data_IF_015347282524
#
_entry.id   IF_015347282524
#
_cell.length_a   1.000
_cell.length_b   1.000
_cell.length_c   1.000
_cell.angle_alpha   90.00
_cell.angle_beta   90.00
_cell.angle_gamma   90.00
#
_symmetry.space_group_name_H-M   'P 1'
#
loop_
_entity.id
_entity.type
_entity.pdbx_description
1 polymer ?
#
# COMPACT_ATOMS: atom_id res chain seq x y z
N UNK A 1 47.35 24.05 -7.27
CA UNK A 1 48.36 23.22 -6.79
C UNK A 1 47.98 21.68 -6.98
N UNK A 2 48.07 21.00 -8.09
CA UNK A 2 48.07 19.68 -8.10
C UNK A 2 46.71 18.90 -7.83
N UNK A 3 46.10 18.01 -8.50
CA UNK A 3 45.61 17.14 -8.91
C UNK A 3 46.37 15.77 -8.81
N UNK A 4 46.07 14.47 -8.23
CA UNK A 4 46.28 13.50 -8.33
C UNK A 4 44.93 12.34 -8.96
N UNK A 5 44.93 11.99 -9.67
CA UNK A 5 44.45 10.95 -10.32
C UNK A 5 44.29 9.48 -9.81
N UNK A 6 43.72 8.38 -9.39
CA UNK A 6 43.88 7.21 -8.96
C UNK A 6 42.97 6.42 -9.94
N UNK A 7 43.71 6.09 -10.73
CA UNK A 7 42.26 4.64 -11.47
C UNK A 7 43.18 3.28 -10.58
N UNK A 8 42.03 2.59 -10.65
CA UNK A 8 42.18 1.20 -10.45
C UNK A 8 41.35 0.40 -10.87
N UNK A 9 41.89 -0.37 -11.85
CA UNK A 9 41.01 -1.36 -12.75
C UNK A 9 41.12 -2.51 -11.83
N UNK A 10 40.19 -3.33 -11.11
CA UNK A 10 40.53 -4.76 -11.05
C UNK A 10 39.33 -5.28 -11.60
N UNK A 11 39.78 -6.33 -12.88
CA UNK A 11 39.45 -7.42 -13.57
C UNK A 11 39.87 -8.21 -12.60
N UNK A 12 38.63 -9.50 -12.31
CA UNK A 12 38.89 -10.45 -11.98
C UNK A 12 37.48 -11.40 -12.63
N UNK A 13 38.33 -12.25 -13.78
CA UNK A 13 37.82 -13.11 -14.47
C UNK A 13 37.18 -14.37 -13.30
N UNK A 14 36.21 -15.01 -14.04
CA UNK A 14 35.15 -16.19 -13.13
C UNK A 14 34.88 -17.06 -14.32
N UNK A 15 35.83 -18.34 -13.71
CA UNK A 15 35.59 -19.53 -14.94
C UNK A 15 34.42 -19.97 -14.92
N UNK A 16 33.96 -20.30 -15.78
CA UNK A 16 32.54 -21.35 -16.27
C UNK A 16 32.66 -22.65 -15.51
N UNK A 17 32.10 -23.12 -14.61
CA UNK A 17 32.36 -24.84 -14.71
C UNK A 17 30.64 -25.23 -14.67
N UNK A 18 30.77 -25.89 -15.70
CA UNK A 18 29.37 -26.62 -15.85
C UNK A 18 29.77 -28.11 -15.31
N UNK A 19 28.21 -27.98 -14.31
CA UNK A 19 27.82 -29.98 -13.84
C UNK A 19 26.55 -30.03 -14.09
N UNK A 20 26.20 -30.93 -14.80
CA UNK A 20 24.92 -31.55 -15.08
C UNK A 20 24.39 -32.39 -14.17
N UNK A 21 23.54 -32.52 -13.60
CA UNK A 21 22.90 -34.16 -13.24
C UNK A 21 22.65 -33.91 -11.56
N UNK A 22 21.40 -34.25 -10.68
CA UNK A 22 21.08 -34.77 -10.07
C UNK A 22 19.57 -34.66 -9.85
N UNK A 23 18.53 -35.17 -10.30
CA UNK A 23 17.33 -35.06 -10.05
C UNK A 23 16.95 -35.91 -8.78
N UNK A 24 16.78 -35.23 -7.66
CA UNK A 24 16.26 -36.51 -6.76
C UNK A 24 14.52 -35.35 -6.00
N UNK A 25 13.62 -35.91 -6.21
CA UNK A 25 12.46 -35.82 -5.57
C UNK A 25 12.62 -35.61 -3.96
N UNK A 26 12.03 -35.04 -3.62
CA UNK A 26 11.47 -35.15 -2.39
C UNK A 26 9.85 -34.13 -2.03
N UNK A 27 8.93 -34.69 -2.03
CA UNK A 27 7.67 -33.92 -1.79
C UNK A 27 7.92 -33.40 -0.68
N UNK A 28 7.74 -31.91 -0.86
CA UNK A 28 7.16 -31.13 -0.10
C UNK A 28 6.44 -30.34 0.02
N UNK A 29 4.51 -30.66 -0.20
CA UNK A 29 3.53 -29.96 -0.47
C UNK A 29 3.71 -29.32 0.80
N UNK A 30 3.00 -27.61 0.73
CA UNK A 30 2.64 -26.77 1.52
C UNK A 30 2.86 -25.81 0.76
N UNK A 31 2.27 -24.60 0.29
CA UNK A 31 2.24 -23.48 0.48
C UNK A 31 2.07 -22.42 -0.96
N UNK A 32 1.55 -23.18 -2.28
CA UNK A 32 1.51 -22.40 -2.88
C UNK A 32 -0.22 -22.06 -3.60
N UNK A 33 -0.88 -21.98 -2.11
CA UNK A 33 -2.54 -21.29 -2.05
C UNK A 33 -2.74 -20.23 -1.98
N UNK A 34 -1.85 -19.22 -1.81
CA UNK A 34 -1.95 -17.82 -1.50
C UNK A 34 -1.28 -16.75 -2.43
N UNK A 35 -0.62 -17.32 -3.71
CA UNK A 35 0.03 -16.54 -4.46
C UNK A 35 -0.75 -16.59 -6.43
N UNK A 36 -2.36 -17.23 -5.72
CA UNK A 36 -2.97 -17.33 -6.92
C UNK A 36 -3.94 -15.68 -7.57
N UNK A 37 -3.61 -15.14 -8.38
CA UNK A 37 -4.73 -14.93 -9.18
C UNK A 37 -4.54 -12.80 -9.01
N UNK A 38 -3.53 -12.46 -8.73
CA UNK A 38 -3.18 -10.66 -8.97
C UNK A 38 -2.35 -11.32 -10.90
N UNK A 39 -3.33 -12.08 -12.03
CA UNK A 39 -2.72 -12.66 -13.05
C UNK A 39 -3.42 -11.21 -13.96
N UNK A 40 -2.49 -10.44 -14.29
CA UNK A 40 -2.65 -10.27 -15.82
C UNK A 40 -4.26 -10.17 -16.46
N UNK A 41 -5.19 -9.60 -15.42
CA UNK A 41 -6.45 -8.94 -15.86
C UNK A 41 -6.41 -7.55 -16.87
N UNK A 42 -7.16 -7.25 -18.25
CA UNK A 42 -6.67 -6.04 -18.88
C UNK A 42 -6.82 -4.86 -18.04
N UNK A 43 -6.57 -3.93 -17.66
CA UNK A 43 -6.36 -2.80 -16.97
C UNK A 43 -7.64 -2.36 -16.91
N UNK A 44 -8.81 -2.38 -17.37
CA UNK A 44 -10.20 -1.53 -17.35
C UNK A 44 -11.17 -2.34 -16.22
N UNK A 45 -10.28 -3.94 -15.35
CA UNK A 45 -11.22 -4.14 -14.37
C UNK A 45 -10.06 -3.96 -13.24
N UNK A 46 -10.02 -3.35 -12.28
CA UNK A 46 -9.83 -3.03 -10.98
C UNK A 46 -10.12 -4.37 -10.75
N UNK A 47 -9.56 -4.84 -10.17
CA UNK A 47 -9.57 -6.31 -8.99
C UNK A 47 -9.78 -5.55 -7.76
N UNK A 48 -11.11 -5.79 -7.31
CA UNK A 48 -10.62 -4.60 -5.85
C UNK A 48 -10.83 -5.73 -4.82
N UNK A 49 -10.25 -5.83 -3.52
CA UNK A 49 -9.54 -6.47 -2.20
C UNK A 49 -11.28 -6.25 -1.70
N UNK A 50 -11.78 -7.85 -1.61
CA UNK A 50 -13.26 -7.69 -1.06
C UNK A 50 -12.52 -8.88 0.67
N UNK A 51 -13.46 -8.36 1.12
CA UNK A 51 -13.66 -9.16 2.70
C UNK A 51 -13.32 -10.52 2.92
N UNK A 52 -13.59 -11.33 1.87
CA UNK A 52 -12.90 -12.95 1.69
C UNK A 52 -11.61 -12.93 1.44
N UNK A 53 -11.13 -12.31 0.86
CA UNK A 53 -9.54 -12.06 0.31
C UNK A 53 -9.05 -11.38 1.64
N UNK A 54 -9.24 -10.31 2.23
CA UNK A 54 -8.78 -9.78 3.25
C UNK A 54 -8.68 -10.87 4.47
N UNK A 55 -9.50 -11.83 4.56
CA UNK A 55 -9.93 -12.40 5.82
C UNK A 55 -9.25 -14.02 5.83
N UNK A 56 -8.64 -13.86 4.49
CA UNK A 56 -7.62 -15.18 4.27
C UNK A 56 -6.48 -14.78 4.05
N UNK A 57 -5.89 -13.63 4.42
CA UNK A 57 -4.70 -13.08 3.74
C UNK A 57 -4.08 -12.77 5.19
N UNK A 58 -2.48 -12.70 5.20
CA UNK A 58 -1.72 -13.01 6.51
C UNK A 58 -1.43 -11.49 7.00
N UNK A 59 -1.28 -11.79 8.12
CA UNK A 59 -1.73 -9.83 8.92
C UNK A 59 -0.69 -9.34 8.43
N UNK A 60 1.01 -9.54 7.79
CA UNK A 60 1.45 -8.76 7.01
C UNK A 60 1.12 -8.45 5.57
N UNK A 61 0.67 -9.41 4.89
CA UNK A 61 -0.26 -8.96 3.73
C UNK A 61 -1.28 -8.19 3.94
N UNK A 62 -1.99 -7.69 5.20
CA UNK A 62 -2.89 -6.69 5.38
C UNK A 62 -2.29 -5.06 5.48
N UNK A 63 -0.76 -5.30 6.60
CA UNK A 63 -0.56 -4.25 7.08
C UNK A 63 -0.11 -3.42 5.94
N UNK A 64 0.65 -4.32 4.75
CA UNK A 64 1.15 -4.01 3.49
C UNK A 64 0.14 -2.97 2.08
N UNK A 65 -0.64 -3.61 2.60
CA UNK A 65 -2.15 -3.44 1.96
C UNK A 65 -2.30 -1.31 2.05
N UNK A 66 -2.79 -1.36 3.87
CA UNK A 66 -2.48 -0.35 4.48
C UNK A 66 -1.30 0.85 4.29
N UNK A 67 -0.37 0.43 4.70
CA UNK A 67 1.05 1.17 3.92
C UNK A 67 1.20 1.55 2.66
N UNK A 68 0.59 0.48 1.79
CA UNK A 68 0.45 1.46 0.35
C UNK A 68 -0.35 2.59 0.06
N UNK A 69 -1.44 2.55 0.95
CA UNK A 69 -2.61 3.42 0.71
C UNK A 69 -2.11 4.43 1.91
N UNK A 70 -1.37 4.80 2.63
CA UNK A 70 -1.07 5.63 3.55
C UNK A 70 0.02 6.52 2.66
N UNK A 71 1.41 5.47 1.84
CA UNK A 71 2.21 6.40 0.93
C UNK A 71 1.87 6.82 -0.34
N UNK A 72 0.62 6.28 -0.39
CA UNK A 72 0.13 7.09 -2.10
C UNK A 72 -0.81 8.43 -1.37
N UNK A 73 -1.69 8.30 -0.43
CA UNK A 73 -1.81 9.51 0.08
C UNK A 73 -0.56 10.69 0.71
N UNK A 74 0.24 10.37 1.14
CA UNK A 74 1.50 10.89 1.69
C UNK A 74 2.33 11.82 0.23
N UNK A 75 2.38 11.09 -0.47
CA UNK A 75 3.03 11.32 -2.14
C UNK A 75 1.67 12.44 -2.41
N UNK A 76 0.64 12.40 -2.65
CA UNK A 76 -0.29 12.67 -3.28
C UNK A 76 0.08 14.61 -2.43
N UNK A 77 -0.13 14.31 -0.92
CA UNK A 77 0.22 15.46 0.02
C UNK A 77 1.42 16.91 -0.42
N UNK A 78 2.19 15.21 -0.72
CA UNK A 78 3.89 15.95 -1.04
C UNK A 78 3.83 16.90 -2.14
N UNK A 79 3.01 16.45 -3.12
CA UNK A 79 2.81 16.88 -4.65
C UNK A 79 1.82 18.18 -4.63
N UNK A 80 0.69 18.26 -3.69
CA UNK A 80 0.32 19.33 -3.50
C UNK A 80 0.59 20.52 -2.97
N UNK A 81 1.75 20.39 -1.97
CA UNK A 81 2.01 21.38 -1.21
C UNK A 81 3.12 21.75 -2.18
N UNK A 82 4.18 20.97 -2.56
CA UNK A 82 4.89 21.25 -3.69
C UNK A 82 4.60 22.24 -4.56
N UNK A 83 3.16 22.20 -5.36
CA UNK A 83 2.62 22.69 -5.94
C UNK A 83 2.05 23.86 -5.68
N UNK A 84 1.34 24.36 -4.23
CA UNK A 84 1.13 25.31 -3.51
C UNK A 84 1.86 26.26 -3.55
N UNK A 85 3.33 25.60 -2.80
CA UNK A 85 4.90 26.47 -2.70
C UNK A 85 4.95 27.39 -3.85
N UNK A 86 4.68 26.30 -4.87
CA UNK A 86 5.47 27.07 -6.50
C UNK A 86 4.66 27.88 -6.78
N UNK A 87 3.07 28.14 -6.58
CA UNK A 87 2.07 29.08 -6.91
C UNK A 87 2.10 30.45 -6.15
N UNK A 88 2.11 30.19 -4.51
CA UNK A 88 2.50 31.18 -3.98
C UNK A 88 3.80 31.91 -4.63
N UNK A 89 5.09 31.61 -4.54
CA UNK A 89 6.06 32.02 -5.29
C UNK A 89 6.16 33.07 -6.77
N UNK A 90 4.99 32.49 -7.55
CA UNK A 90 4.65 32.48 -8.70
C UNK A 90 3.64 33.53 -8.41
N UNK A 91 3.25 34.46 -7.46
CA UNK A 91 2.25 35.24 -7.00
C UNK A 91 1.23 34.83 -8.03
N UNK A 92 0.66 33.61 -7.80
CA UNK A 92 -0.74 33.42 -7.66
C UNK A 92 -1.43 32.95 -6.84
N UNK A 93 -2.59 32.85 -6.60
CA UNK A 93 -3.52 31.67 -5.52
C UNK A 93 -3.22 30.37 -5.36
N UNK A 94 -2.95 30.07 -4.14
CA UNK A 94 -2.57 28.65 -3.95
C UNK A 94 -4.10 27.99 -3.93
N UNK A 95 -4.41 26.67 -4.40
CA UNK A 95 -5.02 26.34 -4.74
C UNK A 95 -4.73 24.09 -4.19
N UNK A 96 -5.75 24.09 -3.09
CA UNK A 96 -5.70 22.84 -2.96
C UNK A 96 -6.55 21.97 -4.00
N UNK A 97 -5.68 21.00 -3.83
CA UNK A 97 -6.36 19.70 -5.23
C UNK A 97 -6.40 18.26 -4.31
N UNK A 98 -6.43 18.50 -2.97
CA UNK A 98 -6.54 17.38 -2.13
C UNK A 98 -8.10 16.49 -2.16
N UNK A 99 -7.98 15.33 -2.63
CA UNK A 99 -9.71 14.71 -3.12
C UNK A 99 -10.16 14.74 -1.22
N UNK A 100 -11.62 14.58 -1.18
CA UNK A 100 -12.22 14.10 -0.25
C UNK A 100 -12.05 12.86 0.85
N UNK A 101 -11.15 11.39 -0.03
CA UNK A 101 -10.38 10.61 0.62
C UNK A 101 -8.97 11.05 1.40
N UNK A 102 -8.37 11.99 0.50
CA UNK A 102 -7.21 11.99 0.91
C UNK A 102 -7.52 12.57 2.29
N UNK A 103 -8.43 13.90 2.17
CA UNK A 103 -8.56 14.73 3.88
C UNK A 103 -9.31 13.52 4.78
N UNK A 104 -10.23 12.87 4.31
CA UNK A 104 -10.96 12.20 5.75
C UNK A 104 -10.18 10.97 6.07
N UNK A 105 -8.95 10.45 5.43
CA UNK A 105 -8.17 9.34 5.83
C UNK A 105 -7.30 10.20 6.41
N UNK A 106 -6.30 10.88 5.86
CA UNK A 106 -5.81 11.75 6.97
C UNK A 106 -6.02 12.18 8.32
N UNK A 107 -7.11 12.60 8.65
CA UNK A 107 -8.61 13.08 9.14
C UNK A 107 -8.69 12.04 10.39
N UNK A 108 -8.97 10.89 9.79
CA UNK A 108 -9.24 9.80 10.38
C UNK A 108 -8.24 8.97 11.26
N UNK A 109 -7.11 9.12 10.39
CA UNK A 109 -6.07 7.96 10.55
C UNK A 109 -4.64 8.33 11.78
N UNK A 110 -5.12 10.17 11.77
CA UNK A 110 -4.01 10.76 12.37
C UNK A 110 -3.43 10.13 13.21
N UNK A 111 -1.85 9.78 13.45
CA UNK A 111 -1.41 9.14 14.70
C UNK A 111 -2.10 7.56 15.03
N UNK A 112 -2.86 7.09 14.32
CA UNK A 112 -3.17 5.92 14.10
C UNK A 112 -2.23 4.71 14.00
N UNK A 113 -2.15 3.75 14.96
CA UNK A 113 -0.71 2.59 13.55
C UNK A 113 -1.84 1.94 13.00
N UNK A 114 -0.39 1.11 12.15
CA UNK A 114 -1.63 0.83 10.72
C UNK A 114 -1.94 -0.72 11.22
N UNK A 115 -1.45 -1.59 12.32
CA UNK A 115 -1.56 -2.21 13.24
C UNK A 115 -3.35 -2.24 13.51
N UNK A 116 -3.56 -0.92 14.05
CA UNK A 116 -4.70 -0.68 14.77
C UNK A 116 -5.61 -0.20 14.12
N UNK A 117 -5.52 0.10 12.29
CA UNK A 117 -6.49 0.42 11.05
C UNK A 117 -6.68 -1.37 10.86
N UNK A 118 -5.36 -2.14 10.53
CA UNK A 118 -6.31 -3.77 10.29
C UNK A 118 -7.11 -4.20 11.48
N UNK A 119 -6.49 -4.27 12.99
CA UNK A 119 -7.61 -4.60 13.49
C UNK A 119 -8.84 -4.35 13.16
N UNK A 120 -9.39 -2.37 13.02
CA UNK A 120 -10.42 -2.22 12.83
C UNK A 120 -11.16 -3.02 11.93
N UNK A 121 -10.26 -2.85 10.99
CA UNK A 121 -11.16 -3.56 9.70
C UNK A 121 -11.62 -5.14 10.00
N UNK A 122 -10.33 -6.17 10.29
CA UNK A 122 -10.92 -7.14 10.93
C UNK A 122 -12.49 -7.63 11.93
N UNK A 123 -12.59 -6.60 13.12
CA UNK A 123 -13.10 -6.33 14.15
C UNK A 123 -14.33 -6.09 13.60
N UNK A 124 -14.79 -5.19 12.38
CA UNK A 124 -15.74 -4.83 11.35
C UNK A 124 -16.47 -5.89 10.79
N UNK A 125 -15.47 -6.74 9.84
CA UNK A 125 -15.82 -8.10 9.44
C UNK A 125 -16.36 -9.07 10.32
N UNK A 126 -15.61 -9.44 11.30
CA UNK A 126 -15.96 -10.27 12.41
C UNK A 126 -17.15 -9.91 12.66
N UNK A 127 -17.81 -8.92 12.78
CA UNK A 127 -18.94 -8.31 13.81
C UNK A 127 -20.17 -8.40 12.81
N UNK A 128 -19.93 -8.15 11.29
CA UNK A 128 -20.76 -8.44 10.34
C UNK A 128 -20.75 -9.16 9.21
N UNK A 129 -20.87 -11.15 10.22
CA UNK A 129 -20.37 -12.01 9.09
C UNK A 129 -21.71 -12.49 7.62
N UNK A 130 -21.28 -12.55 6.85
CA UNK A 130 -22.14 -12.90 5.21
C UNK A 130 -22.12 -11.12 4.81
N UNK A 131 -20.84 -10.20 5.06
CA UNK A 131 -20.48 -8.98 4.27
C UNK A 131 -19.37 -9.24 3.80
N UNK A 132 -18.47 -10.75 3.63
CA UNK A 132 -17.28 -10.78 3.25
C UNK A 132 -17.27 -10.36 1.84
N UNK A 133 -18.05 -10.43 1.11
CA UNK A 133 -18.18 -9.69 -0.25
C UNK A 133 -18.18 -8.02 -0.43
N UNK A 134 -18.43 -7.70 0.43
CA UNK A 134 -18.00 -6.02 0.83
C UNK A 134 -16.71 -6.07 0.46
N UNK A 135 -16.10 -4.81 -0.54
CA UNK A 135 -14.96 -4.19 -0.01
C UNK A 135 -14.22 -3.88 0.47
N UNK A 136 -12.99 -3.95 1.16
CA UNK A 136 -12.44 -3.33 2.34
C UNK A 136 -12.06 -2.04 2.49
N UNK A 137 -12.02 -1.13 0.79
CA UNK A 137 -12.42 0.26 1.15
C UNK A 137 -13.22 1.05 1.10
N UNK A 138 -14.16 -0.01 0.68
CA UNK A 138 -16.16 0.64 1.13
C UNK A 138 -15.80 0.57 2.75
N UNK A 139 -15.55 -1.03 3.27
CA UNK A 139 -15.54 -0.96 4.60
C UNK A 139 -14.85 0.21 5.54
N UNK A 140 -13.70 0.64 4.96
CA UNK A 140 -12.92 1.78 5.63
C UNK A 140 -13.38 2.71 5.57
N UNK A 141 -14.15 3.43 4.38
CA UNK A 141 -14.53 4.57 4.43
C UNK A 141 -15.80 4.70 4.86
N UNK A 142 -16.55 3.73 4.72
CA UNK A 142 -17.84 4.16 5.40
C UNK A 142 -18.22 3.76 6.68
N UNK A 143 -17.80 2.79 7.24
CA UNK A 143 -17.40 2.50 8.42
C UNK A 143 -16.98 2.89 9.26
N UNK A 144 -15.76 3.05 8.86
CA UNK A 144 -14.11 3.77 9.80
C UNK A 144 -14.03 5.14 9.91
N UNK A 145 -13.48 5.52 8.84
CA UNK A 145 -13.75 6.49 8.32
C UNK A 145 -14.67 7.80 9.09
N UNK A 146 -15.90 7.81 7.87
CA UNK A 146 -17.04 8.24 7.72
C UNK A 146 -17.52 8.86 8.91
N UNK A 147 -17.95 7.85 10.08
CA UNK A 147 -18.55 8.28 11.61
C UNK A 147 -17.13 8.88 12.43
N UNK A 148 -15.84 8.82 12.34
CA UNK A 148 -15.24 9.45 12.60
C UNK A 148 -15.54 11.75 11.63
N UNK A 149 -15.80 11.53 10.79
CA UNK A 149 -15.63 12.83 10.35
C UNK A 149 -16.80 13.29 11.03
N UNK A 150 -18.07 12.41 10.61
CA UNK A 150 -19.42 12.85 11.85
C UNK A 150 -19.10 13.11 12.33
N UNK A 151 -19.07 12.62 13.83
CA UNK A 151 -18.55 13.28 15.06
C UNK A 151 -17.98 14.04 15.63
N UNK A 152 -17.40 15.23 14.52
CA UNK A 152 -16.69 16.45 14.21
C UNK A 152 -17.83 17.80 14.20
N UNK A 153 -18.77 17.32 13.90
CA UNK A 153 -20.04 18.23 13.57
C UNK A 153 -20.44 18.84 14.87
N UNK A 154 -20.46 18.09 16.11
CA UNK A 154 -21.01 18.70 17.48
C UNK A 154 -19.86 19.79 18.46
N UNK A 155 -19.64 20.67 18.02
CA UNK A 155 -19.11 21.85 18.84
C UNK A 155 -19.62 23.31 18.26
#
# INVERSE_FOLDING_TARGET
>A
KKLTAFLLALFLAVPAASQAAGQENAPGTASSAAQGEFQNTPRNRIEQLTGKVWLESSSDSKKAVIFGIETAIDIERMINDRMTTNAVRAGKRPSTNLSPFEIGWTKAFKDVLIADIVKAVDDWYAAHPGNENRLVMEVIWDEIVTPILGTGKTR
#
